data_IF_927096113717
#
_entry.id   IF_927096113717
#
_cell.length_a   1.000
_cell.length_b   1.000
_cell.length_c   1.000
_cell.angle_alpha   90.00
_cell.angle_beta   90.00
_cell.angle_gamma   90.00
#
_symmetry.space_group_name_H-M   'P 1'
#
loop_
_entity.id
_entity.type
_entity.pdbx_description
1 polymer ?
#
# COMPACT_ATOMS: atom_id res chain seq x y z
N UNK A 1 9.28 -17.44 35.41
CA UNK A 1 9.64 -18.19 34.16
C UNK A 1 8.98 -17.21 32.44
N UNK A 2 9.98 -16.39 32.07
CA UNK A 2 9.12 -15.57 30.86
C UNK A 2 9.42 -15.77 30.14
N UNK A 3 9.14 -16.53 29.39
CA UNK A 3 9.36 -17.01 27.93
C UNK A 3 9.44 -15.93 26.79
N UNK A 4 10.47 -15.73 26.45
CA UNK A 4 11.52 -14.54 25.59
C UNK A 4 10.86 -15.51 24.30
N UNK A 5 9.70 -14.28 23.63
CA UNK A 5 9.26 -14.69 22.45
C UNK A 5 9.80 -13.94 21.34
N UNK A 6 10.16 -14.24 20.06
CA UNK A 6 10.28 -13.62 18.98
C UNK A 6 9.37 -13.20 17.85
N UNK A 7 8.84 -12.64 17.76
CA UNK A 7 8.12 -12.14 17.01
C UNK A 7 8.10 -11.88 15.84
N UNK A 8 8.17 -12.07 14.66
CA UNK A 8 8.83 -12.41 13.00
C UNK A 8 7.21 -11.31 12.98
N UNK A 9 7.64 -10.65 11.61
CA UNK A 9 6.53 -10.24 10.59
C UNK A 9 5.58 -11.24 10.07
N UNK A 10 4.69 -11.22 9.86
CA UNK A 10 3.40 -11.90 9.55
C UNK A 10 2.73 -10.82 8.36
N UNK A 11 3.20 -11.37 6.87
CA UNK A 11 2.99 -11.06 5.72
C UNK A 11 2.37 -12.24 5.18
N UNK A 12 1.58 -11.86 4.56
CA UNK A 12 0.04 -12.85 3.89
C UNK A 12 -0.23 -14.08 4.84
N UNK A 13 0.19 -13.83 6.09
CA UNK A 13 -0.29 -15.21 7.27
C UNK A 13 1.08 -15.85 7.37
N UNK A 14 2.27 -16.05 6.62
CA UNK A 14 3.70 -16.38 7.07
C UNK A 14 4.25 -15.84 7.83
N UNK A 15 4.98 -16.04 8.56
CA UNK A 15 6.28 -15.32 8.81
C UNK A 15 7.48 -15.36 8.26
N UNK A 16 8.00 -14.00 8.15
CA UNK A 16 9.24 -13.19 7.50
C UNK A 16 9.85 -12.74 8.72
N UNK A 17 11.16 -13.18 8.10
CA UNK A 17 12.44 -11.70 8.66
C UNK A 17 11.79 -10.52 8.59
N UNK A 18 12.58 -9.22 9.27
CA UNK A 18 12.59 -7.84 8.85
C UNK A 18 13.66 -7.91 8.00
N UNK A 19 13.36 -6.86 6.75
CA UNK A 19 14.06 -6.80 5.90
C UNK A 19 15.65 -6.57 6.25
N UNK A 20 15.77 -5.58 7.32
CA UNK A 20 17.50 -5.55 7.79
C UNK A 20 17.43 -6.22 8.57
N UNK A 21 17.17 -7.60 9.61
CA UNK A 21 17.22 -7.85 10.69
C UNK A 21 17.26 -7.13 11.67
N UNK A 22 16.84 -6.58 11.85
CA UNK A 22 16.62 -5.31 12.78
C UNK A 22 14.98 -5.74 13.29
N UNK A 23 15.80 -5.51 15.38
CA UNK A 23 14.14 -5.70 16.03
C UNK A 23 14.64 -4.77 17.68
N UNK A 24 13.65 -4.65 18.04
CA UNK A 24 13.03 -3.44 18.91
C UNK A 24 12.41 -3.98 20.43
N UNK A 25 13.23 -4.08 21.60
CA UNK A 25 12.49 -4.87 22.68
C UNK A 25 11.22 -3.83 22.67
N UNK A 26 10.21 -4.88 23.31
CA UNK A 26 9.09 -4.27 23.76
C UNK A 26 9.06 -4.15 25.15
N UNK A 27 8.81 -3.85 26.44
CA UNK A 27 8.96 -3.70 27.58
C UNK A 27 7.55 -3.79 28.42
N UNK A 28 6.82 -4.83 28.90
CA UNK A 28 6.41 -4.33 30.06
C UNK A 28 5.90 -3.23 31.03
N UNK A 29 4.96 -2.00 30.44
CA UNK A 29 5.09 -0.98 31.36
C UNK A 29 5.19 -0.91 32.82
N UNK A 30 4.65 -2.05 33.53
CA UNK A 30 4.08 -2.09 34.54
C UNK A 30 5.95 -2.65 35.74
N UNK A 31 6.64 -3.48 34.97
CA UNK A 31 7.51 -4.75 35.41
C UNK A 31 8.66 -4.12 34.81
N UNK A 32 9.09 -3.38 33.97
CA UNK A 32 9.98 -3.10 32.77
C UNK A 32 10.84 -4.51 32.22
N UNK A 33 9.92 -5.71 32.43
CA UNK A 33 10.15 -7.07 31.75
C UNK A 33 10.34 -7.46 30.38
N UNK A 34 11.16 -7.66 29.92
CA UNK A 34 11.05 -7.91 28.12
C UNK A 34 10.41 -8.71 27.98
N UNK A 35 9.50 -8.04 27.34
CA UNK A 35 8.03 -8.97 26.78
C UNK A 35 7.86 -9.44 25.56
N UNK A 36 8.80 -8.92 24.62
CA UNK A 36 9.09 -9.82 23.56
C UNK A 36 10.15 -8.96 22.45
N UNK A 37 11.02 -9.82 21.39
CA UNK A 37 11.28 -8.75 20.74
C UNK A 37 11.11 -8.78 19.57
N UNK A 38 10.76 -7.78 18.90
CA UNK A 38 9.78 -7.72 17.64
C UNK A 38 10.88 -7.02 16.46
N UNK A 39 9.97 -7.59 15.02
CA UNK A 39 11.11 -7.60 13.73
C UNK A 39 10.70 -5.62 13.42
N UNK A 40 11.61 -5.04 13.78
CA UNK A 40 11.29 -3.57 13.23
C UNK A 40 11.12 -3.68 11.37
N UNK A 41 10.05 -2.72 11.69
CA UNK A 41 9.24 -3.07 10.37
C UNK A 41 10.03 -1.61 9.33
N UNK A 42 10.91 -1.64 8.08
CA UNK A 42 11.01 -0.89 7.06
C UNK A 42 10.51 -0.87 6.48
N UNK A 43 10.85 -0.06 5.53
CA UNK A 43 10.05 0.32 4.29
C UNK A 43 9.66 -0.34 3.35
N UNK A 44 10.76 -1.66 3.29
CA UNK A 44 10.84 -3.15 2.60
C UNK A 44 9.13 -3.73 3.02
N UNK A 45 9.60 -3.73 4.34
CA UNK A 45 8.41 -4.92 5.15
C UNK A 45 7.11 -4.09 4.97
N UNK A 46 6.80 -2.80 5.44
CA UNK A 46 5.42 -2.31 4.67
C UNK A 46 5.65 -2.51 3.61
N UNK A 47 6.15 -2.15 2.24
CA UNK A 47 6.32 -2.72 1.12
C UNK A 47 5.14 -4.02 0.55
N UNK A 48 5.88 -5.29 1.08
CA UNK A 48 5.58 -6.09 1.25
C UNK A 48 4.13 -6.38 2.20
N UNK A 49 4.07 -5.93 3.15
CA UNK A 49 2.46 -6.17 3.59
C UNK A 49 1.89 -5.79 2.69
N UNK A 50 2.00 -4.72 2.03
CA UNK A 50 0.91 -4.01 1.20
C UNK A 50 0.47 -4.50 -0.35
N UNK A 51 1.71 -5.47 -0.79
CA UNK A 51 1.66 -5.70 -1.66
C UNK A 51 0.89 -7.48 -1.39
N UNK A 52 0.90 -8.03 -0.04
CA UNK A 52 -0.03 -8.81 0.25
C UNK A 52 -1.20 -8.55 0.38
N UNK A 53 -1.53 -7.49 0.87
CA UNK A 53 -2.75 -6.84 1.40
C UNK A 53 -3.79 -6.31 -0.29
N UNK A 54 -3.37 -5.98 -0.93
CA UNK A 54 -3.51 -5.74 -2.24
C UNK A 54 -3.74 -7.07 -2.99
N UNK A 55 -3.03 -7.99 -2.99
CA UNK A 55 -3.33 -9.54 -3.34
C UNK A 55 -4.55 -10.36 -2.82
N UNK A 56 -4.83 -9.99 -1.82
CA UNK A 56 -5.72 -10.30 -0.62
C UNK A 56 -6.85 -9.78 -1.23
N UNK A 57 -7.02 -8.60 -0.97
CA UNK A 57 -8.35 -7.44 -0.79
C UNK A 57 -8.76 -6.86 -2.24
N UNK A 58 -9.56 -7.76 -2.89
CA UNK A 58 -10.24 -7.16 -4.24
C UNK A 58 -10.85 -6.14 -3.44
N UNK A 59 -11.64 -5.42 -2.87
CA UNK A 59 -11.98 -4.03 -2.12
C UNK A 59 -11.06 -3.43 -1.07
N UNK A 60 -11.40 -2.08 -0.84
CA UNK A 60 -10.85 -1.15 0.00
C UNK A 60 -9.94 -1.57 0.54
N UNK A 61 -8.47 -0.91 0.27
CA UNK A 61 -7.27 -1.20 1.18
C UNK A 61 -7.32 -0.47 2.20
N UNK A 62 -7.52 -0.38 3.65
CA UNK A 62 -7.49 0.46 4.58
C UNK A 62 -6.46 -0.30 5.86
N UNK A 63 -5.66 0.86 6.92
CA UNK A 63 -5.46 0.50 7.51
C UNK A 63 -5.65 -0.31 8.76
N UNK A 64 -6.53 -0.57 8.47
CA UNK A 64 -6.71 -2.10 9.52
C UNK A 64 -7.06 -3.35 8.60
N UNK A 65 -7.30 -2.97 7.41
CA UNK A 65 -6.93 -4.66 6.91
C UNK A 65 -5.23 -4.77 6.67
N UNK A 66 -4.48 -3.57 6.59
CA UNK A 66 -2.71 -3.77 6.73
C UNK A 66 -2.57 -4.31 8.20
N UNK A 67 -3.14 -3.55 9.06
CA UNK A 67 -2.78 -4.18 10.44
C UNK A 67 -3.05 -5.92 10.18
N UNK A 68 -4.75 -6.05 10.32
CA UNK A 68 -4.79 -7.42 10.41
C UNK A 68 -4.27 -8.25 9.44
N UNK A 69 -3.43 -8.27 8.41
CA UNK A 69 -2.63 -8.80 6.98
C UNK A 69 -1.39 -9.00 7.82
N UNK A 70 -0.63 -7.73 8.85
CA UNK A 70 0.49 -7.98 9.48
C UNK A 70 0.25 -8.68 10.72
N UNK A 71 -1.40 -8.87 11.37
CA UNK A 71 -1.09 -9.58 12.27
C UNK A 71 -0.87 -8.58 13.67
N UNK A 72 -0.85 -7.27 13.69
CA UNK A 72 -0.17 -5.85 14.81
C UNK A 72 -1.66 -5.62 14.63
N UNK A 73 -1.82 -4.80 16.10
CA UNK A 73 -3.19 -3.91 16.43
C UNK A 73 -2.39 -2.48 15.32
N UNK A 74 -4.24 -1.56 15.76
CA UNK A 74 -3.96 -0.01 15.21
C UNK A 74 -2.78 0.44 15.61
N UNK A 75 -2.58 0.26 17.01
CA UNK A 75 -1.36 1.40 17.51
C UNK A 75 0.07 0.61 17.26
N UNK A 76 0.43 -0.63 17.03
CA UNK A 76 1.67 -0.77 16.66
C UNK A 76 1.95 -0.37 14.95
N UNK A 77 0.97 -0.76 14.34
CA UNK A 77 0.90 -0.02 12.65
C UNK A 77 1.58 1.37 12.78
N UNK A 78 0.66 2.40 13.37
CA UNK A 78 1.34 3.79 13.55
C UNK A 78 2.23 3.92 14.16
N UNK A 79 2.69 2.90 15.28
CA UNK A 79 4.68 3.57 15.61
C UNK A 79 5.29 3.37 14.38
N UNK A 80 5.28 1.48 13.80
CA UNK A 80 5.90 0.87 12.73
C UNK A 80 6.15 2.20 11.61
N UNK A 81 4.87 3.25 11.34
CA UNK A 81 4.79 4.13 10.32
C UNK A 81 5.56 5.52 10.99
N UNK A 82 5.33 5.75 12.27
CA UNK A 82 6.13 7.33 12.89
C UNK A 82 7.83 6.91 12.86
N UNK A 83 8.10 6.16 12.44
CA UNK A 83 9.59 5.67 12.15
C UNK A 83 9.76 5.88 11.40
N UNK A 84 9.46 5.50 9.92
CA UNK A 84 9.32 6.14 8.59
C UNK A 84 9.35 7.83 8.18
N UNK A 85 8.12 8.38 9.14
CA UNK A 85 7.81 9.75 8.98
C UNK A 85 6.70 9.93 7.82
N UNK A 86 6.23 8.32 7.60
CA UNK A 86 4.80 8.40 6.80
C UNK A 86 3.64 8.15 7.60
N UNK A 87 2.33 8.27 7.24
CA UNK A 87 0.95 8.14 7.90
C UNK A 87 0.66 7.26 6.91
N UNK A 88 0.09 6.36 7.72
CA UNK A 88 -1.22 5.17 6.82
C UNK A 88 -1.94 5.36 5.78
N UNK A 89 -2.24 6.42 5.74
CA UNK A 89 -3.57 6.94 4.87
C UNK A 89 -2.26 7.46 3.78
N UNK A 90 -1.76 7.89 4.36
CA UNK A 90 -0.98 8.96 2.72
C UNK A 90 -0.42 7.49 1.84
N UNK A 91 0.38 6.58 2.49
CA UNK A 91 0.72 5.52 1.67
C UNK A 91 0.16 4.93 1.18
N UNK A 92 -1.50 4.52 1.89
CA UNK A 92 -2.33 4.15 1.14
C UNK A 92 -2.79 4.51 0.00
N UNK A 93 -3.20 5.81 0.21
CA UNK A 93 -3.69 7.06 -0.83
C UNK A 93 -2.34 6.85 -2.16
N UNK A 94 -0.98 6.93 -1.93
CA UNK A 94 0.14 6.97 -2.84
C UNK A 94 0.01 5.63 -3.82
N UNK A 95 -0.37 4.77 -3.14
CA UNK A 95 -0.22 3.28 -3.75
C UNK A 95 -1.27 3.08 -4.45
N UNK A 96 -3.04 3.72 -4.24
CA UNK A 96 -3.83 3.59 -4.76
C UNK A 96 -3.69 4.58 -6.37
N UNK A 97 -3.56 5.35 -5.81
CA UNK A 97 -2.85 6.65 -7.31
C UNK A 97 -2.01 5.91 -8.44
N UNK A 98 -1.16 4.92 -7.67
CA UNK A 98 -0.10 4.52 -8.38
C UNK A 98 -0.71 3.40 -9.07
N UNK A 99 -1.74 2.65 -8.58
CA UNK A 99 -2.22 1.14 -9.02
C UNK A 99 -3.55 1.82 -10.13
N UNK A 100 -4.13 3.24 -10.04
CA UNK A 100 -5.12 3.76 -10.75
C UNK A 100 -4.36 3.97 -12.33
N UNK A 101 -3.22 4.52 -12.20
CA UNK A 101 -1.81 5.22 -13.14
C UNK A 101 -1.84 4.11 -14.23
N UNK A 102 -1.51 2.69 -13.43
CA UNK A 102 -0.71 1.52 -14.51
C UNK A 102 -2.16 0.95 -14.69
N UNK A 103 -3.04 0.93 -14.19
CA UNK A 103 -4.57 0.76 -15.37
C UNK A 103 -4.78 1.59 -16.14
N UNK A 104 -4.75 2.66 -15.90
CA UNK A 104 -5.28 3.85 -17.14
C UNK A 104 -3.98 4.33 -17.97
N UNK A 105 -2.83 3.62 -17.70
CA UNK A 105 -2.02 3.70 -19.03
C UNK A 105 -1.75 2.47 -19.83
N UNK A 106 -2.55 1.49 -19.70
CA UNK A 106 -2.30 -0.06 -19.93
C UNK A 106 -3.57 -0.28 -20.42
N UNK A 107 -4.96 0.90 -20.05
CA UNK A 107 -6.01 0.06 -21.03
C UNK A 107 -5.78 1.03 -22.13
N UNK A 108 -5.64 0.04 -23.36
CA UNK A 108 -6.48 0.96 -24.67
C UNK A 108 -7.45 0.42 -24.80
N UNK A 109 -8.47 1.69 -25.22
CA UNK A 109 -9.66 1.38 -25.79
C UNK A 109 -11.16 1.17 -24.88
N UNK A 110 -10.95 0.06 -23.79
CA UNK A 110 -11.92 -0.84 -23.25
C UNK A 110 -12.15 -0.04 -21.77
N UNK A 111 -12.90 0.97 -22.14
CA UNK A 111 -13.35 2.04 -21.34
C UNK A 111 -13.46 1.53 -19.69
N UNK A 112 -12.37 1.93 -19.17
CA UNK A 112 -11.98 1.37 -17.52
C UNK A 112 -12.70 3.14 -17.02
N UNK A 113 -14.27 3.12 -16.44
CA UNK A 113 -14.60 4.10 -16.18
C UNK A 113 -14.10 4.68 -15.06
N UNK A 114 -13.32 5.82 -15.26
CA UNK A 114 -12.45 7.08 -14.40
C UNK A 114 -13.27 7.03 -12.70
N UNK A 115 -14.91 6.75 -12.75
CA UNK A 115 -15.53 6.85 -11.61
C UNK A 115 -15.39 5.51 -10.77
N UNK A 116 -15.76 4.84 -11.88
CA UNK A 116 -15.74 3.16 -11.45
C UNK A 116 -14.30 2.56 -10.76
N UNK A 117 -13.09 3.35 -11.46
CA UNK A 117 -11.74 3.15 -11.27
C UNK A 117 -11.61 3.57 -10.07
N UNK A 118 -12.13 4.80 -9.97
CA UNK A 118 -12.12 5.71 -8.43
C UNK A 118 -12.47 4.78 -7.36
N UNK A 119 -13.76 4.10 -7.40
CA UNK A 119 -14.87 4.01 -6.82
C UNK A 119 -14.35 2.14 -6.11
N UNK A 120 -14.05 1.36 -6.82
CA UNK A 120 -13.00 0.35 -6.51
C UNK A 120 -12.10 0.37 -6.09
N UNK A 121 -11.34 1.31 -6.14
CA UNK A 121 -9.62 1.88 -6.03
C UNK A 121 -9.94 2.64 -4.40
N UNK A 122 -11.24 2.58 -3.79
CA UNK A 122 -11.69 3.22 -2.16
C UNK A 122 -11.81 4.51 -2.15
N UNK A 123 -12.05 5.38 -3.21
CA UNK A 123 -12.37 6.78 -3.37
C UNK A 123 -13.79 6.86 -3.26
N UNK A 124 -14.44 7.64 -2.53
CA UNK A 124 -15.92 7.86 -2.17
C UNK A 124 -16.32 8.89 -3.20
N UNK A 125 -15.02 10.18 -3.30
CA UNK A 125 -15.50 10.79 -4.39
C UNK A 125 -14.72 10.93 -5.76
N UNK A 126 -15.27 10.90 -6.94
CA UNK A 126 -14.68 10.93 -8.17
C UNK A 126 -13.62 12.07 -8.54
N UNK A 127 -14.07 13.23 -7.96
CA UNK A 127 -14.04 14.78 -7.92
C UNK A 127 -12.44 15.15 -6.73
N UNK A 128 -12.59 14.41 -5.65
CA UNK A 128 -11.26 13.97 -5.08
C UNK A 128 -10.05 13.66 -5.41
N UNK A 129 -10.57 11.83 -6.20
CA UNK A 129 -9.71 11.26 -6.71
C UNK A 129 -8.80 12.00 -8.01
N UNK A 130 -9.78 12.49 -8.89
CA UNK A 130 -8.95 13.59 -9.82
C UNK A 130 -8.38 14.37 -9.48
N UNK A 131 -8.21 15.10 -8.44
CA UNK A 131 -7.41 16.14 -7.47
C UNK A 131 -6.07 15.48 -7.41
N UNK A 132 -6.34 14.66 -6.57
CA UNK A 132 -5.16 13.77 -5.98
C UNK A 132 -4.16 13.11 -7.21
N UNK A 133 -5.00 12.75 -7.88
CA UNK A 133 -4.17 12.46 -9.14
C UNK A 133 -2.99 13.28 -10.10
N UNK A 134 -3.69 14.20 -9.85
CA UNK A 134 -3.69 15.29 -10.73
C UNK A 134 -2.22 16.23 -9.92
N UNK A 135 -2.41 16.20 -9.01
CA UNK A 135 -1.59 16.38 -7.91
C UNK A 135 -0.27 15.80 -8.11
N UNK A 136 -0.18 14.15 -8.23
CA UNK A 136 0.76 13.11 -8.00
C UNK A 136 1.77 13.18 -9.63
N UNK A 137 0.79 13.38 -10.92
CA UNK A 137 1.34 12.61 -11.93
C UNK A 137 1.04 13.72 -12.92
N UNK A 138 0.97 15.38 -12.60
CA UNK A 138 0.78 16.15 -13.15
C UNK A 138 -0.77 16.29 -14.23
N UNK A 139 -1.07 15.06 -14.76
CA UNK A 139 -2.38 14.90 -15.85
C UNK A 139 -3.52 14.46 -15.33
N UNK A 140 -4.53 14.92 -15.57
CA UNK A 140 -5.50 14.31 -15.54
C UNK A 140 -6.11 12.60 -15.61
N UNK A 141 -6.91 11.67 -14.92
CA UNK A 141 -7.10 10.40 -15.29
C UNK A 141 -7.87 10.31 -16.85
N UNK A 142 -8.26 11.64 -17.30
CA UNK A 142 -8.61 11.28 -18.61
C UNK A 142 -7.63 11.42 -19.91
N UNK A 143 -6.90 12.49 -19.67
CA UNK A 143 -5.48 12.53 -20.37
C UNK A 143 -4.37 11.53 -19.64
N UNK A 144 -4.61 10.49 -18.55
CA UNK A 144 -3.70 9.86 -18.89
C UNK A 144 -3.75 8.42 -19.77
N UNK A 145 -5.23 8.00 -19.73
CA UNK A 145 -5.63 7.06 -20.44
C UNK A 145 -5.80 7.43 -21.82
N UNK A 146 -6.13 8.84 -22.27
CA UNK A 146 -6.58 8.88 -23.83
C UNK A 146 -4.51 9.10 -24.24
N UNK A 147 -3.69 9.35 -23.64
CA UNK A 147 -2.28 9.34 -24.39
C UNK A 147 -1.82 7.99 -24.44
N UNK A 148 -2.38 6.99 -23.78
CA UNK A 148 -1.92 5.74 -23.73
C UNK A 148 -2.25 5.31 -25.51
N UNK A 149 -3.41 5.51 -25.97
CA UNK A 149 -4.22 5.54 -26.78
C UNK A 149 -3.45 5.93 -28.29
N UNK A 150 -2.24 7.42 -28.06
CA UNK A 150 -1.50 7.71 -28.94
C UNK A 150 -0.37 7.33 -29.39
N UNK A 151 0.06 6.95 -28.10
CA UNK A 151 1.85 5.80 -28.42
C UNK A 151 1.50 4.46 -28.78
N UNK A 152 0.06 3.66 -28.89
CA UNK A 152 -0.30 2.73 -29.39
C UNK A 152 -0.18 2.50 -30.88
N UNK A 153 -0.95 3.48 -31.27
CA UNK A 153 -1.17 3.83 -33.23
C UNK A 153 0.23 3.94 -34.00
N UNK A 154 1.16 3.65 -33.88
CA UNK A 154 2.19 3.67 -34.39
C UNK A 154 3.08 2.60 -34.87
N UNK A 155 2.35 1.86 -35.41
CA UNK A 155 3.33 0.51 -36.21
C UNK A 155 2.70 0.88 -37.40
N UNK A 156 3.78 1.12 -38.33
CA UNK A 156 3.78 1.07 -40.06
C UNK A 156 2.74 0.44 -41.19
N UNK A 157 2.53 1.55 -41.45
CA UNK A 157 2.01 1.39 -42.82
C UNK A 157 3.32 1.93 -43.73
N UNK A 158 3.97 0.44 -44.27
CA UNK A 158 4.96 0.39 -45.43
C UNK A 158 4.69 -1.01 -46.42
N UNK A 159 3.83 -0.82 -47.46
CA UNK A 159 3.36 -2.16 -48.31
C UNK A 159 2.82 -1.83 -49.35
#
# INVERSE_FOLDING_TARGET
MTAEYTLQHRIAGEACDAAQGEWFEKFEPCTGLLLARVAAGTDVDIDRAVRAARAAFDRELSPDCIAAAMKVCGRTLYQAFESIGERPQAMIRRLLLEKCHEVLSQAGADGASITRLALQSGFSDPAHFARLFRRRFGVTPPQCRDAAMQDGGGTDASG
#
